data_IF_466631448804
#
_entry.id   IF_466631448804
#
_cell.length_a   1.000
_cell.length_b   1.000
_cell.length_c   1.000
_cell.angle_alpha   90.00
_cell.angle_beta   90.00
_cell.angle_gamma   90.00
#
_symmetry.space_group_name_H-M   'P 1'
#
loop_
_entity.id
_entity.type
_entity.pdbx_description
1 polymer ?
#
# COMPACT_ATOMS: atom_id res chain seq x y z
N UNK A 1 -26.73 -27.72 -2.18
CA UNK A 1 -25.75 -27.61 -2.35
C UNK A 1 -25.17 -28.08 -1.09
N UNK A 2 -24.00 -29.30 -0.89
CA UNK A 2 -23.69 -29.77 0.15
C UNK A 2 -22.30 -28.56 0.75
N UNK A 3 -22.67 -28.81 2.12
CA UNK A 3 -21.30 -27.92 2.58
C UNK A 3 -19.98 -27.84 2.48
N UNK A 4 -19.17 -27.36 1.40
CA UNK A 4 -18.22 -27.83 0.52
C UNK A 4 -16.80 -26.20 1.09
N UNK A 5 -15.50 -26.75 0.68
CA UNK A 5 -15.09 -25.72 0.80
C UNK A 5 -15.14 -24.69 -0.62
N UNK A 6 -15.35 -25.57 -1.88
CA UNK A 6 -16.00 -24.33 -2.83
C UNK A 6 -17.25 -23.08 -2.86
N UNK A 7 -18.35 -23.75 -1.95
CA UNK A 7 -19.43 -23.39 -1.18
C UNK A 7 -19.13 -21.78 -0.81
N UNK A 8 -18.19 -22.35 0.36
CA UNK A 8 -17.50 -21.62 1.63
C UNK A 8 -17.04 -20.20 1.07
N UNK A 9 -16.11 -20.93 -0.08
CA UNK A 9 -15.22 -19.83 -0.85
C UNK A 9 -15.90 -18.60 -1.62
N UNK A 10 -17.61 -19.75 -2.51
CA UNK A 10 -18.12 -19.04 -3.19
C UNK A 10 -19.05 -17.65 -2.31
N UNK A 11 -19.45 -18.48 -1.38
CA UNK A 11 -20.41 -17.10 -0.05
C UNK A 11 -19.47 -16.25 0.00
N UNK A 12 -18.19 -16.51 0.65
CA UNK A 12 -17.47 -15.31 1.07
C UNK A 12 -16.68 -14.53 0.12
N UNK A 13 -16.68 -14.69 -1.35
CA UNK A 13 -15.88 -14.15 -2.14
C UNK A 13 -17.34 -13.12 -2.77
N UNK A 14 -18.83 -13.40 -2.56
CA UNK A 14 -19.66 -12.64 -3.13
C UNK A 14 -19.96 -11.78 -1.66
N UNK A 15 -20.07 -12.08 -0.37
CA UNK A 15 -20.90 -11.24 0.64
C UNK A 15 -19.71 -10.61 1.43
N UNK A 16 -18.38 -10.98 1.28
CA UNK A 16 -17.19 -10.41 2.06
C UNK A 16 -17.04 -11.22 3.41
N UNK A 17 -16.81 -9.84 4.53
CA UNK A 17 -16.51 -10.34 5.65
C UNK A 17 -17.74 -11.02 6.40
N UNK A 18 -18.12 -12.19 6.50
CA UNK A 18 -19.08 -12.91 7.19
C UNK A 18 -19.07 -13.55 8.86
N UNK A 19 -19.96 -13.55 10.06
CA UNK A 19 -19.65 -13.94 11.03
C UNK A 19 -19.86 -15.58 10.56
N UNK A 20 -19.55 -16.74 12.01
CA UNK A 20 -19.90 -17.96 11.97
C UNK A 20 -21.27 -18.52 11.32
N UNK A 21 -21.66 -17.62 12.68
CA UNK A 21 -23.48 -18.32 12.49
C UNK A 21 -23.70 -18.24 11.19
N UNK A 22 -24.07 -16.63 10.61
CA UNK A 22 -24.36 -16.58 9.03
C UNK A 22 -23.59 -17.44 8.16
N UNK A 23 -22.36 -17.56 7.80
CA UNK A 23 -21.90 -18.67 7.24
C UNK A 23 -22.57 -20.51 7.29
N UNK A 24 -22.57 -20.76 8.89
CA UNK A 24 -23.67 -22.19 9.31
C UNK A 24 -24.73 -21.93 8.70
N UNK A 25 -25.39 -21.04 8.53
CA UNK A 25 -26.99 -20.91 8.19
C UNK A 25 -27.31 -21.02 6.36
N UNK A 26 -26.62 -19.87 6.38
CA UNK A 26 -26.15 -19.58 4.50
C UNK A 26 -25.80 -20.73 4.19
N UNK A 27 -24.97 -21.81 4.49
CA UNK A 27 -24.44 -23.11 4.10
C UNK A 27 -25.52 -24.53 4.43
N UNK A 28 -26.39 -23.89 4.95
CA UNK A 28 -27.23 -24.88 5.55
C UNK A 28 -26.66 -26.35 6.62
N UNK A 29 -25.35 -25.70 7.18
CA UNK A 29 -24.84 -26.49 8.09
C UNK A 29 -24.50 -26.18 8.99
N UNK A 30 -24.06 -27.20 10.64
CA UNK A 30 -23.77 -26.90 11.86
C UNK A 30 -22.73 -25.45 11.71
N UNK A 31 -22.67 -24.86 12.97
CA UNK A 31 -21.85 -24.08 12.85
C UNK A 31 -20.45 -24.94 13.38
N UNK A 32 -19.91 -26.10 13.64
CA UNK A 32 -18.87 -26.92 13.91
C UNK A 32 -18.46 -27.35 12.78
N UNK A 33 -19.68 -27.56 11.86
CA UNK A 33 -18.91 -27.94 10.73
C UNK A 33 -18.52 -26.83 9.57
N UNK A 34 -19.12 -25.39 9.91
CA UNK A 34 -18.35 -24.13 9.30
C UNK A 34 -16.93 -23.93 9.51
N UNK A 35 -16.49 -23.92 11.16
CA UNK A 35 -15.62 -23.86 11.63
C UNK A 35 -14.78 -24.82 11.13
N UNK A 36 -15.02 -26.25 10.68
CA UNK A 36 -13.99 -26.97 10.22
C UNK A 36 -13.35 -26.50 8.78
N UNK A 37 -14.63 -25.91 7.68
CA UNK A 37 -14.93 -25.42 6.45
C UNK A 37 -13.73 -24.47 6.38
N UNK A 38 -13.93 -22.88 7.36
CA UNK A 38 -13.01 -22.19 7.89
C UNK A 38 -11.23 -22.69 8.05
N UNK A 39 -11.23 -23.54 8.99
CA UNK A 39 -10.06 -24.36 9.09
C UNK A 39 -9.31 -24.87 8.00
N UNK A 40 -9.98 -25.88 7.21
CA UNK A 40 -9.69 -26.35 6.07
C UNK A 40 -9.49 -25.70 4.61
N UNK A 41 -10.11 -24.25 4.72
CA UNK A 41 -9.52 -23.26 4.23
C UNK A 41 -8.10 -22.59 4.21
N UNK A 42 -7.70 -22.81 5.57
CA UNK A 42 -6.40 -22.33 5.99
C UNK A 42 -6.23 -20.53 4.95
N UNK A 43 -4.59 -20.64 4.41
CA UNK A 43 -4.58 -19.07 3.98
C UNK A 43 -5.28 -18.77 2.71
N UNK A 44 -6.15 -19.87 2.14
CA UNK A 44 -7.35 -18.59 1.81
C UNK A 44 -8.86 -17.75 2.52
N UNK A 45 -8.58 -18.09 3.71
CA UNK A 45 -9.22 -17.46 4.59
C UNK A 45 -8.76 -16.42 5.86
N UNK A 46 -8.98 -15.44 5.60
CA UNK A 46 -8.44 -14.49 7.06
C UNK A 46 -9.81 -14.20 8.01
N UNK A 47 -9.09 -14.80 9.50
CA UNK A 47 -10.35 -14.08 10.21
C UNK A 47 -10.18 -13.11 11.46
N UNK A 48 -11.03 -12.11 11.55
CA UNK A 48 -10.53 -10.71 12.63
C UNK A 48 -11.64 -10.69 13.29
N UNK A 49 -11.02 -9.48 14.36
CA UNK A 49 -12.11 -9.63 15.21
C UNK A 49 -12.26 -10.50 16.31
N UNK A 50 -13.03 -10.01 17.64
CA UNK A 50 -13.38 -10.64 18.76
C UNK A 50 -14.53 -10.90 19.14
N UNK A 51 -14.70 -12.14 19.82
CA UNK A 51 -16.17 -12.38 20.24
C UNK A 51 -17.76 -12.41 19.19
N UNK A 52 -18.34 -11.82 19.29
CA UNK A 52 -19.71 -11.61 18.58
C UNK A 52 -18.99 -10.77 17.47
N UNK A 53 -18.19 -9.93 17.32
CA UNK A 53 -17.30 -9.09 16.00
C UNK A 53 -16.73 -10.18 14.99
N UNK A 54 -16.05 -11.13 15.43
CA UNK A 54 -15.70 -12.40 14.73
C UNK A 54 -15.84 -12.13 12.96
N UNK A 55 -15.53 -11.60 12.23
CA UNK A 55 -16.14 -12.15 10.81
C UNK A 55 -14.91 -13.19 10.10
N UNK A 56 -15.22 -13.61 9.05
CA UNK A 56 -14.26 -14.24 8.19
C UNK A 56 -14.19 -13.59 6.86
N UNK A 57 -13.39 -13.61 5.89
CA UNK A 57 -13.43 -13.15 5.13
C UNK A 57 -12.16 -13.66 3.63
N UNK A 58 -13.07 -13.83 2.67
CA UNK A 58 -12.21 -14.86 1.74
C UNK A 58 -10.85 -14.33 0.79
N UNK A 59 -9.22 -14.38 1.01
CA UNK A 59 -8.45 -13.41 0.46
C UNK A 59 -8.36 -13.73 -1.09
N UNK A 60 -8.51 -12.27 -1.22
CA UNK A 60 -8.06 -12.16 -3.18
C UNK A 60 -6.70 -12.09 -3.40
N UNK A 61 -6.94 -12.38 -4.58
CA UNK A 61 -5.69 -12.79 -5.04
C UNK A 61 -5.42 -11.08 -6.45
N UNK A 62 -3.90 -10.71 -6.18
CA UNK A 62 -4.05 -9.40 -7.10
C UNK A 62 -2.96 -10.22 -8.41
N UNK A 63 -3.91 -9.89 -9.17
CA UNK A 63 -2.61 -10.65 -10.82
C UNK A 63 -2.45 -12.24 -10.33
N UNK A 64 -3.43 -12.83 -9.96
CA UNK A 64 -3.46 -14.27 -9.74
C UNK A 64 -2.62 -14.99 -8.70
N UNK A 65 -1.90 -13.46 -7.81
CA UNK A 65 -1.03 -14.22 -7.01
C UNK A 65 -1.53 -13.28 -5.63
N UNK A 66 -1.71 -14.65 -4.47
CA UNK A 66 -1.87 -14.46 -2.64
C UNK A 66 -1.15 -13.67 -2.59
N UNK A 67 -1.51 -12.44 -1.94
CA UNK A 67 -0.73 -11.29 -2.22
C UNK A 67 -0.55 -10.88 -0.17
N UNK A 68 0.55 -10.96 0.43
CA UNK A 68 0.45 -10.22 1.60
C UNK A 68 1.29 -9.13 1.77
N UNK A 69 1.03 -7.91 1.84
CA UNK A 69 1.41 -6.96 1.56
C UNK A 69 1.91 -6.07 3.16
N UNK A 70 3.27 -6.32 3.82
CA UNK A 70 3.59 -5.35 4.99
C UNK A 70 3.98 -4.18 4.67
N UNK A 71 3.48 -3.09 5.64
CA UNK A 71 3.64 -2.16 5.54
C UNK A 71 4.81 -1.61 6.73
N UNK A 72 5.39 -0.53 6.16
CA UNK A 72 6.37 -0.10 7.29
C UNK A 72 6.36 1.75 7.73
N UNK A 73 6.68 1.53 8.84
CA UNK A 73 6.99 3.04 8.70
C UNK A 73 8.02 3.85 8.96
N UNK A 74 8.73 4.57 8.72
CA UNK A 74 10.28 5.08 8.69
C UNK A 74 9.73 5.97 9.91
N UNK A 75 10.81 5.97 10.64
CA UNK A 75 11.21 6.88 12.47
C UNK A 75 11.72 8.26 11.67
N UNK A 76 11.30 8.92 12.80
CA UNK A 76 12.15 9.58 13.18
C UNK A 76 13.73 9.47 12.45
N UNK A 77 14.31 8.30 12.81
CA UNK A 77 15.71 8.11 12.75
C UNK A 77 16.04 7.43 11.33
N UNK A 78 15.27 7.61 10.52
CA UNK A 78 14.72 6.58 9.09
C UNK A 78 15.16 5.41 9.29
N UNK A 79 14.92 4.67 10.28
CA UNK A 79 14.61 2.94 10.47
C UNK A 79 13.34 2.98 10.28
N UNK A 80 12.96 1.73 9.10
CA UNK A 80 11.89 1.22 8.78
C UNK A 80 11.42 0.13 9.97
N UNK A 81 10.43 0.65 10.65
CA UNK A 81 9.49 -0.66 11.61
C UNK A 81 8.35 -1.23 10.66
N UNK A 82 8.12 -2.36 10.97
CA UNK A 82 6.90 -2.88 10.46
C UNK A 82 5.35 -2.55 11.14
N UNK A 83 4.82 -1.96 10.79
CA UNK A 83 3.57 -1.63 11.07
C UNK A 83 2.06 -2.54 11.35
N UNK A 84 2.23 -3.31 10.31
CA UNK A 84 0.90 -4.11 10.20
C UNK A 84 1.22 -4.60 8.41
N UNK A 85 0.25 -5.78 7.83
CA UNK A 85 0.48 -6.58 7.29
C UNK A 85 -0.98 -6.67 6.36
N UNK A 86 -1.40 -6.50 4.99
CA UNK A 86 -2.25 -5.83 4.45
C UNK A 86 -2.46 -7.16 3.64
N UNK A 87 -3.72 -7.36 4.02
CA UNK A 87 -4.34 -8.78 2.76
C UNK A 87 -5.71 -8.56 1.74
N UNK A 88 -5.65 -8.06 0.65
CA UNK A 88 -6.69 -8.03 0.04
C UNK A 88 -7.79 -9.27 0.02
N UNK A 89 -8.92 -8.60 0.40
CA UNK A 89 -9.81 -9.48 0.43
C UNK A 89 -11.35 -9.23 -0.58
N UNK A 90 -12.32 -10.58 -1.01
CA UNK A 90 -13.30 -10.16 -1.75
C UNK A 90 -14.12 -9.96 -0.77
N UNK A 91 -15.61 -9.31 -1.78
CA UNK A 91 -15.62 -8.78 -3.18
C UNK A 91 -14.19 -7.64 -3.33
N UNK A 92 -14.19 -6.95 -2.81
CA UNK A 92 -13.51 -5.93 -2.33
C UNK A 92 -12.73 -5.05 -0.78
N UNK A 93 -11.76 -4.40 -0.75
CA UNK A 93 -10.97 -4.07 0.14
C UNK A 93 -10.03 -5.10 1.11
N UNK A 94 -9.83 -4.72 2.01
CA UNK A 94 -8.30 -5.51 2.89
C UNK A 94 -8.59 -5.57 4.15
N UNK A 95 -8.36 -6.90 4.64
CA UNK A 95 -8.11 -6.92 5.90
C UNK A 95 -6.57 -6.46 6.26
N UNK A 96 -6.36 -5.23 7.32
CA UNK A 96 -5.00 -4.91 7.98
C UNK A 96 -4.63 -5.16 9.45
N UNK A 97 -4.08 -6.27 9.33
CA UNK A 97 -3.21 -6.93 10.72
C UNK A 97 -2.75 -5.82 11.44
N UNK A 98 -3.10 -4.88 12.28
CA UNK A 98 -2.41 -4.00 13.21
C UNK A 98 -0.87 -4.86 13.86
N UNK A 99 0.47 -4.17 14.09
CA UNK A 99 1.44 -4.86 14.97
C UNK A 99 1.97 -4.42 15.78
N UNK A 100 2.06 -2.64 14.77
CA UNK A 100 2.13 -1.54 15.91
C UNK A 100 1.29 0.07 15.41
N UNK A 101 1.30 0.98 16.06
CA UNK A 101 0.56 1.87 15.78
C UNK A 101 0.59 2.59 14.90
N UNK A 102 -0.02 2.36 13.99
CA UNK A 102 0.54 2.81 11.89
C UNK A 102 -0.38 4.35 11.79
N UNK A 103 -1.58 4.46 12.28
CA UNK A 103 -2.68 5.55 11.81
C UNK A 103 -3.72 5.28 13.00
N UNK A 104 -4.58 6.47 12.94
CA UNK A 104 -5.80 6.56 13.76
C UNK A 104 -6.79 5.57 12.78
N UNK A 105 -7.31 4.13 12.98
CA UNK A 105 -7.86 3.73 12.65
C UNK A 105 -9.35 4.23 12.79
N UNK A 106 -10.35 4.11 12.03
CA UNK A 106 -11.74 4.88 12.48
C UNK A 106 -12.38 3.60 13.70
N UNK A 107 -13.73 3.42 13.38
CA UNK A 107 -14.40 3.07 14.80
C UNK A 107 -14.62 1.68 13.64
N UNK A 108 -14.90 2.01 12.15
CA UNK A 108 -15.35 0.95 11.55
C UNK A 108 -14.29 -0.26 11.31
N UNK A 109 -13.39 0.63 10.95
CA UNK A 109 -11.75 -0.38 10.79
C UNK A 109 -11.23 -0.88 11.89
N UNK A 110 -12.07 -0.62 13.24
CA UNK A 110 -11.75 -1.51 14.61
C UNK A 110 -10.75 -2.88 14.55
N UNK A 111 -11.85 -3.87 13.63
CA UNK A 111 -10.77 -5.50 13.70
C UNK A 111 -10.32 -5.31 12.81
N UNK A 112 -9.45 -4.20 12.17
CA UNK A 112 -8.54 -4.60 10.75
C UNK A 112 -9.29 -4.37 8.89
N UNK A 113 -10.84 -4.34 9.20
CA UNK A 113 -11.24 -4.62 8.07
C UNK A 113 -11.80 -3.22 7.60
N UNK A 114 -11.42 -3.12 5.89
CA UNK A 114 -11.31 -1.77 5.24
C UNK A 114 -12.42 -2.38 4.05
N UNK A 115 -13.02 -1.39 3.45
CA UNK A 115 -13.69 -1.78 2.37
C UNK A 115 -13.01 -1.48 0.91
N UNK A 116 -11.91 -0.58 1.24
CA UNK A 116 -10.83 -0.40 0.36
C UNK A 116 -9.91 -0.70 1.21
N UNK A 117 -8.68 -0.04 0.42
CA UNK A 117 -7.14 0.42 1.40
C UNK A 117 -7.62 1.42 2.65
N UNK A 118 -6.70 1.21 3.71
CA UNK A 118 -6.55 2.60 4.94
C UNK A 118 -6.54 3.22 4.40
N UNK A 119 -6.90 4.83 4.24
CA UNK A 119 -6.32 5.71 4.09
C UNK A 119 -5.34 6.29 4.30
N UNK A 120 -4.83 6.37 5.35
CA UNK A 120 -2.91 6.06 4.92
C UNK A 120 -2.75 5.83 3.89
N UNK A 121 -3.14 4.61 3.10
CA UNK A 121 -2.69 4.22 1.86
C UNK A 121 -2.70 4.92 0.52
N UNK A 122 -4.33 5.47 0.65
CA UNK A 122 -4.59 6.21 -0.27
C UNK A 122 -3.55 7.80 -0.47
N UNK A 123 -3.06 8.68 0.78
CA UNK A 123 -2.79 9.56 0.75
C UNK A 123 -0.92 9.49 -0.22
N UNK A 124 -0.83 8.03 -0.11
CA UNK A 124 0.28 7.44 -0.68
C UNK A 124 0.30 7.43 -2.18
N UNK A 125 -0.81 7.82 -2.72
CA UNK A 125 -1.55 7.91 -4.35
C UNK A 125 0.09 8.83 -4.72
N UNK A 126 0.15 7.95 -5.85
CA UNK A 126 1.27 9.31 -6.69
C UNK A 126 0.11 10.01 -7.59
N UNK A 127 0.02 11.63 -7.31
CA UNK A 127 -0.82 12.56 -7.57
C UNK A 127 -0.22 14.12 -8.03
N UNK A 128 -0.67 14.44 -9.00
CA UNK A 128 -0.05 15.69 -9.93
C UNK A 128 1.12 15.36 -10.50
N UNK A 129 1.79 16.29 -11.18
CA UNK A 129 2.53 16.27 -11.89
C UNK A 129 3.98 15.44 -11.95
N UNK A 130 4.04 15.31 -11.12
CA UNK A 130 5.44 13.91 -10.53
C UNK A 130 4.63 12.65 -10.67
N UNK A 131 3.21 12.78 -9.99
CA UNK A 131 2.35 11.42 -9.64
C UNK A 131 1.90 11.22 -11.60
N UNK A 132 2.07 11.79 -12.48
CA UNK A 132 2.00 11.39 -13.60
C UNK A 132 2.97 10.91 -14.46
N UNK A 133 4.82 11.36 -14.15
CA UNK A 133 5.13 11.37 -14.03
C UNK A 133 6.00 9.57 -14.03
N UNK A 134 5.94 9.72 -12.63
CA UNK A 134 5.51 7.90 -11.62
C UNK A 134 5.02 7.31 -12.53
N UNK A 135 3.61 7.25 -12.68
CA UNK A 135 2.93 6.20 -13.63
C UNK A 135 2.88 5.90 -14.88
N UNK A 136 3.59 6.71 -15.59
CA UNK A 136 4.40 6.95 -16.95
C UNK A 136 5.13 6.19 -17.04
N UNK A 137 6.46 6.49 -16.15
CA UNK A 137 7.27 5.63 -16.12
C UNK A 137 7.60 4.26 -15.65
N UNK A 138 7.01 3.95 -14.66
CA UNK A 138 6.51 2.48 -13.61
C UNK A 138 5.10 2.04 -14.42
N UNK A 139 4.64 2.33 -14.83
CA UNK A 139 3.06 1.57 -14.71
C UNK A 139 2.92 0.80 -16.16
N UNK A 140 3.99 0.91 -16.92
CA UNK A 140 4.02 -0.20 -18.14
C UNK A 140 4.94 -1.17 -17.66
N UNK A 141 5.69 -1.17 -16.97
CA UNK A 141 6.01 -2.46 -16.40
C UNK A 141 5.40 -3.31 -15.43
N UNK A 142 4.50 -2.56 -15.25
CA UNK A 142 3.42 -3.04 -14.17
C UNK A 142 2.32 -3.76 -14.81
N UNK A 143 1.87 -3.29 -15.76
CA UNK A 143 0.79 -3.34 -16.83
C UNK A 143 -0.54 -2.56 -16.15
N UNK A 144 0.16 -1.31 -15.68
CA UNK A 144 -0.80 -0.26 -15.14
C UNK A 144 -1.37 1.11 -16.04
N UNK A 145 -2.29 1.61 -15.89
CA UNK A 145 -2.74 2.72 -16.85
C UNK A 145 -1.87 4.14 -16.53
N UNK A 146 -1.19 4.95 -17.49
CA UNK A 146 -0.19 5.78 -17.76
C UNK A 146 -0.75 7.11 -16.52
N UNK A 147 -1.78 7.30 -16.06
CA UNK A 147 -2.70 8.33 -15.44
C UNK A 147 -2.74 7.62 -13.83
N UNK A 148 -2.27 7.59 -13.01
CA UNK A 148 -2.73 6.96 -11.26
C UNK A 148 -4.00 7.60 -10.74
N UNK A 149 -4.68 8.51 -11.64
CA UNK A 149 -6.10 8.72 -11.54
C UNK A 149 -7.01 7.17 -11.95
N UNK A 150 -6.59 6.53 -12.74
CA UNK A 150 -7.06 5.16 -13.01
C UNK A 150 -6.73 4.26 -12.46
N UNK A 151 -5.71 4.36 -11.60
CA UNK A 151 -5.60 2.94 -10.53
C UNK A 151 -6.85 2.85 -9.19
N UNK A 152 -7.30 1.52 -9.42
CA UNK A 152 -7.75 1.05 -8.69
C UNK A 152 -7.31 0.27 -7.16
N UNK A 153 -7.47 0.01 -6.49
CA UNK A 153 -6.75 -0.34 -5.15
C UNK A 153 -5.74 -1.27 -5.39
N UNK A 154 -6.11 -2.34 -6.29
CA UNK A 154 -4.87 -3.11 -6.71
C UNK A 154 -4.04 -2.47 -7.44
N UNK A 155 -4.13 -1.73 -8.18
CA UNK A 155 -3.47 -0.98 -9.56
C UNK A 155 -2.59 0.00 -7.93
N UNK A 156 -3.13 0.56 -7.44
CA UNK A 156 -2.38 1.43 -6.23
C UNK A 156 -1.27 0.31 -5.59
N UNK A 157 -2.00 -0.97 -4.58
CA UNK A 157 -0.93 -1.80 -4.02
C UNK A 157 -0.10 -2.35 -4.89
N UNK A 158 0.10 -2.53 -6.28
CA UNK A 158 1.07 -3.24 -7.14
C UNK A 158 1.78 -1.86 -7.68
N UNK A 159 1.55 -0.52 -7.21
CA UNK A 159 2.46 0.63 -7.43
C UNK A 159 3.15 0.85 -5.72
N UNK A 160 2.59 1.14 -5.09
CA UNK A 160 3.22 1.27 -3.76
C UNK A 160 4.32 0.03 -3.71
N UNK A 161 3.95 -1.10 -4.14
CA UNK A 161 4.68 -2.25 -3.62
C UNK A 161 5.96 -2.33 -4.52
N UNK A 162 5.77 -2.15 -5.97
CA UNK A 162 6.95 -1.88 -6.69
C UNK A 162 8.33 -0.78 -6.60
N UNK A 163 7.36 0.25 -6.71
CA UNK A 163 8.21 1.51 -6.68
C UNK A 163 7.92 2.86 -5.90
N UNK A 164 7.52 2.61 -4.84
CA UNK A 164 6.93 3.26 -3.76
C UNK A 164 7.80 3.59 -2.52
N UNK A 165 9.10 3.37 -2.96
CA UNK A 165 10.24 3.94 -2.14
C UNK A 165 10.54 5.45 -1.90
N UNK A 166 10.14 6.26 -2.44
CA UNK A 166 10.11 8.11 -2.72
C UNK A 166 9.02 8.12 -2.49
N UNK A 167 7.99 8.32 -1.68
CA UNK A 167 6.42 8.69 -1.50
C UNK A 167 6.12 9.84 -0.85
N UNK A 168 5.30 10.72 -0.85
CA UNK A 168 4.81 11.56 -0.03
C UNK A 168 4.27 11.01 1.62
N UNK A 169 4.97 11.13 2.90
CA UNK A 169 4.48 10.86 3.66
C UNK A 169 5.77 9.41 4.62
N UNK A 170 5.67 8.48 5.45
CA UNK A 170 6.70 7.96 6.07
C UNK A 170 6.35 6.56 6.00
N UNK A 171 5.51 6.21 4.81
CA UNK A 171 5.34 4.80 4.85
C UNK A 171 5.44 3.91 4.16
N UNK A 172 6.12 3.14 3.36
CA UNK A 172 6.45 1.92 2.64
C UNK A 172 5.30 0.63 2.65
N UNK A 173 5.39 -0.01 1.71
CA UNK A 173 3.93 -0.98 1.16
C UNK A 173 4.81 -1.91 0.48
N UNK A 174 4.97 -2.97 0.96
CA UNK A 174 5.99 -4.58 0.81
C UNK A 174 7.36 -4.00 0.88
N UNK A 175 7.88 -5.57 0.98
CA UNK A 175 9.42 -5.65 1.04
C UNK A 175 10.34 -5.08 0.03
N UNK A 176 9.88 -5.24 -1.45
CA UNK A 176 10.28 -4.51 -2.55
C UNK A 176 10.43 -3.11 -2.45
N UNK A 177 9.17 -2.10 -1.89
CA UNK A 177 9.07 -1.08 -1.77
C UNK A 177 10.66 -0.78 -1.10
N UNK A 178 10.64 -1.33 0.27
CA UNK A 178 11.60 -1.22 1.36
C UNK A 178 13.06 -1.31 1.07
N UNK A 179 13.41 -2.37 0.13
CA UNK A 179 14.56 -2.48 0.02
C UNK A 179 15.64 -1.82 -0.91
N UNK A 180 14.24 -1.13 -1.85
CA UNK A 180 14.51 0.50 -3.00
C UNK A 180 15.15 1.16 -1.82
N UNK A 181 14.21 2.04 -1.01
CA UNK A 181 14.21 2.46 0.24
C UNK A 181 15.61 2.45 1.11
N UNK A 182 16.06 1.37 1.14
CA UNK A 182 17.67 1.16 2.08
C UNK A 182 18.42 0.94 0.96
N UNK A 183 18.10 0.52 -0.32
CA UNK A 183 19.14 1.04 -1.05
C UNK A 183 19.54 2.30 -1.63
N UNK A 184 18.70 3.12 -1.87
CA UNK A 184 18.63 4.37 -2.06
C UNK A 184 19.76 5.36 -0.31
N UNK A 185 19.39 5.32 0.25
CA UNK A 185 20.20 5.43 1.78
C UNK A 185 21.42 5.00 1.67
N UNK A 186 22.09 3.78 1.00
CA UNK A 186 23.17 3.52 1.09
C UNK A 186 23.68 3.91 -0.38
N UNK A 187 23.22 4.41 -1.39
CA UNK A 187 23.65 5.31 -2.70
C UNK A 187 23.38 6.89 -2.16
N UNK A 188 23.24 7.14 -1.13
CA UNK A 188 22.22 8.95 -1.02
C UNK A 188 23.64 9.66 -1.45
N UNK A 189 23.19 10.36 -2.54
CA UNK A 189 23.92 11.35 -3.09
C UNK A 189 24.22 12.60 -2.07
N UNK A 190 25.75 12.74 -2.61
CA UNK A 190 25.89 14.65 -1.20
C UNK A 190 24.53 15.33 -1.86
N UNK A 191 23.96 16.03 -0.82
CA UNK A 191 23.19 17.50 -0.95
C UNK A 191 23.84 18.01 -2.07
N UNK A 192 22.76 19.18 -2.73
CA UNK A 192 23.59 20.19 -3.34
C UNK A 192 24.31 21.39 -2.39
N UNK A 193 25.20 21.21 -2.66
CA UNK A 193 25.80 22.98 -2.02
C UNK A 193 25.16 24.19 -2.93
N UNK A 194 25.59 25.41 -2.16
CA UNK A 194 25.09 26.29 -2.31
C UNK A 194 25.75 26.98 -3.64
N UNK A 195 26.83 26.52 -3.61
CA UNK A 195 27.93 26.77 -4.44
C UNK A 195 27.00 25.99 -6.22
N UNK A 196 26.56 26.75 -6.89
CA UNK A 196 26.25 26.17 -8.43
C UNK A 196 25.26 25.64 -8.53
N UNK A 197 24.00 25.76 -7.11
CA UNK A 197 22.41 25.46 -7.12
C UNK A 197 21.51 25.99 -7.90
N UNK A 198 21.34 27.35 -8.50
CA UNK A 198 21.11 27.16 -9.51
C UNK A 198 20.87 26.52 -11.15
N UNK A 199 22.24 26.43 -11.52
CA UNK A 199 22.63 25.53 -12.68
C UNK A 199 22.03 24.34 -12.10
N UNK A 200 22.11 23.22 -11.06
CA UNK A 200 21.72 22.45 -10.87
C UNK A 200 20.55 22.30 -10.93
N UNK A 201 19.78 23.22 -10.22
CA UNK A 201 18.37 23.54 -10.42
C UNK A 201 17.88 23.38 -11.65
N UNK A 202 18.26 24.00 -12.68
CA UNK A 202 17.90 24.64 -13.85
C UNK A 202 18.20 22.98 -14.75
N UNK A 203 18.74 21.97 -14.42
CA UNK A 203 19.68 20.65 -14.97
C UNK A 203 18.59 19.73 -14.46
N UNK A 204 18.17 19.74 -13.25
CA UNK A 204 16.87 18.96 -12.43
C UNK A 204 15.66 19.32 -13.66
N UNK A 205 15.23 20.66 -13.49
CA UNK A 205 13.48 20.78 -14.16
C UNK A 205 14.31 20.58 -15.77
N UNK A 206 14.99 20.57 -16.61
CA UNK A 206 15.38 19.84 -17.90
C UNK A 206 14.94 18.32 -17.92
N UNK A 207 15.88 17.91 -16.70
CA UNK A 207 15.31 16.38 -16.77
C UNK A 207 13.82 15.84 -16.55
N UNK A 208 13.22 16.64 -15.63
CA UNK A 208 11.55 16.71 -15.49
C UNK A 208 10.99 16.87 -16.59
N UNK A 209 11.02 18.22 -17.19
CA UNK A 209 10.23 18.68 -18.76
C UNK A 209 10.71 16.99 -19.47
N UNK A 210 11.50 16.22 -19.48
CA UNK A 210 11.75 15.39 -20.58
C UNK A 210 11.27 13.64 -19.84
N UNK A 211 10.86 13.73 -18.67
CA UNK A 211 10.01 12.40 -18.10
C UNK A 211 10.81 11.95 -17.01
N UNK A 212 11.84 12.33 -16.75
CA UNK A 212 12.77 11.64 -15.68
C UNK A 212 12.28 12.34 -14.17
N UNK A 213 12.20 11.35 -12.86
CA UNK A 213 11.69 11.79 -11.49
C UNK A 213 13.32 11.73 -10.75
N UNK A 214 13.61 12.72 -10.90
CA UNK A 214 14.71 13.17 -9.46
C UNK A 214 13.86 13.42 -8.36
N UNK A 215 14.20 12.44 -7.24
CA UNK A 215 13.63 12.21 -6.07
C UNK A 215 12.22 11.78 -6.05
N UNK A 216 11.29 12.56 -5.28
CA UNK A 216 10.46 12.07 -4.34
C UNK A 216 8.97 13.08 -5.69
N UNK A 217 7.58 11.70 -5.33
CA UNK A 217 6.75 12.14 -6.66
C UNK A 217 6.02 13.48 -5.10
N UNK A 218 6.19 14.22 -4.81
CA UNK A 218 5.75 15.69 -4.52
C UNK A 218 4.02 15.51 -5.10
N UNK A 219 3.03 16.02 -4.51
CA UNK A 219 1.63 16.22 -5.26
C UNK A 219 1.72 17.48 -5.88
N UNK A 220 0.54 18.03 -6.57
CA UNK A 220 0.72 19.25 -7.29
C UNK A 220 0.44 19.72 -8.75
N UNK A 221 -0.49 19.98 -9.48
CA UNK A 221 -0.57 20.28 -10.96
C UNK A 221 0.64 21.28 -11.52
N UNK A 222 1.43 21.47 -11.11
CA UNK A 222 2.70 22.56 -11.82
C UNK A 222 3.57 21.88 -11.88
N UNK A 223 4.53 22.31 -12.79
CA UNK A 223 5.60 21.33 -13.07
C UNK A 223 6.57 22.08 -11.66
N UNK A 224 7.80 20.77 -11.47
CA UNK A 224 8.54 20.79 -10.26
C UNK A 224 9.35 19.44 -10.05
N UNK A 225 10.41 19.87 -9.18
CA UNK A 225 11.36 18.76 -8.86
C UNK A 225 10.86 18.28 -7.92
N UNK A 226 12.50 17.29 -6.95
CA UNK A 226 12.53 17.74 -5.42
C UNK A 226 14.20 17.56 -5.30
N UNK A 227 14.41 17.86 -4.80
CA UNK A 227 16.20 18.11 -4.43
C UNK A 227 16.33 18.28 -3.15
N UNK A 228 17.51 17.23 -2.56
CA UNK A 228 18.12 17.94 -1.40
C UNK A 228 19.25 18.42 -1.53
N UNK A 229 19.18 19.73 -0.85
CA UNK A 229 20.23 20.70 -0.45
C UNK A 229 20.61 20.56 1.00
N UNK A 230 22.22 21.42 0.94
CA UNK A 230 22.52 21.80 2.66
C UNK A 230 22.05 23.00 2.41
N UNK A 231 21.51 23.35 3.70
CA UNK A 231 20.93 24.62 4.41
C UNK A 231 21.97 25.08 5.22
N UNK A 232 22.42 26.19 5.33
CA UNK A 232 23.22 26.76 6.69
C UNK A 232 22.36 26.65 8.16
N UNK A 233 22.53 25.59 9.20
CA UNK A 233 22.16 25.51 10.51
C UNK A 233 21.08 24.57 10.55
N UNK A 234 20.72 23.73 9.56
CA UNK A 234 19.66 22.53 9.36
C UNK A 234 20.40 21.13 9.77
N UNK A 235 20.52 20.16 10.47
CA UNK A 235 21.15 18.92 10.61
C UNK A 235 20.16 17.78 9.32
N UNK A 236 19.77 18.29 9.05
CA UNK A 236 19.33 17.17 7.69
C UNK A 236 19.04 17.51 6.27
N UNK A 237 19.69 17.52 5.19
CA UNK A 237 19.15 17.86 3.82
C UNK A 237 17.75 18.91 3.76
N UNK A 238 17.67 20.04 3.41
CA UNK A 238 16.54 20.51 2.61
C UNK A 238 15.66 19.93 1.47
N UNK A 239 14.82 19.44 1.36
CA UNK A 239 14.29 18.77 0.36
C UNK A 239 13.03 20.02 -0.34
N UNK A 240 13.42 20.72 -1.43
CA UNK A 240 12.89 21.59 -2.02
C UNK A 240 12.03 20.82 -3.09
N UNK A 241 10.53 21.52 -3.12
CA UNK A 241 9.52 20.99 -3.46
C UNK A 241 9.38 22.05 -5.26
#
# INVERSE_FOLDING_TARGET
MAADLSSLGHLLRVRGPTGLADIAVALGCSTKTAQRLIAAAGDAAVGAGQTRRRRIAWRRDVRGQRTESPVYRVGTQGRPERVGLLRPISPQGCHFEVESPAWPAPDEARDGWYGGLPYALYDLRPQGFLGRAFARRHGATLGLPPDPRQWDDDALLLGLGAFGDDLPGDLLVGDLALRRFLDTRLQATAPLPDAGLAAAYAGLAAQVMEGALPGSSAGGEFPKFTAARELPGMATPHCVI
#
